data_IF_872399671055
#
_entry.id   IF_872399671055
#
_cell.length_a   1.000
_cell.length_b   1.000
_cell.length_c   1.000
_cell.angle_alpha   90.00
_cell.angle_beta   90.00
_cell.angle_gamma   90.00
#
_symmetry.space_group_name_H-M   'P 1'
#
loop_
_entity.id
_entity.type
_entity.pdbx_description
1 polymer ?
#
# COMPACT_ATOMS: atom_id res chain seq x y z
N UNK A 1 13.12 8.06 -14.84
CA UNK A 1 11.32 8.23 -14.33
C UNK A 1 10.15 6.94 -14.09
N UNK A 2 10.65 5.99 -14.91
CA UNK A 2 9.80 4.44 -14.45
C UNK A 2 10.64 3.91 -13.38
N UNK A 3 11.24 3.80 -13.17
CA UNK A 3 12.45 3.23 -11.28
C UNK A 3 12.14 3.84 -10.55
N UNK A 4 11.90 5.45 -10.31
CA UNK A 4 11.44 6.28 -9.48
C UNK A 4 9.87 6.03 -9.18
N UNK A 5 9.36 5.99 -9.85
CA UNK A 5 7.70 5.47 -10.28
C UNK A 5 7.03 4.11 -9.12
N UNK A 6 8.38 3.38 -9.76
CA UNK A 6 8.38 1.83 -8.89
C UNK A 6 8.82 2.00 -7.41
N UNK A 7 9.48 3.19 -6.86
CA UNK A 7 9.62 3.04 -5.33
C UNK A 7 8.76 2.77 -4.34
N UNK A 8 6.85 3.53 -4.73
CA UNK A 8 6.03 3.58 -3.84
C UNK A 8 5.35 2.15 -3.72
N UNK A 9 5.44 1.18 -5.03
CA UNK A 9 5.05 0.00 -5.15
C UNK A 9 5.99 -1.07 -4.16
N UNK A 10 7.43 -0.95 -4.12
CA UNK A 10 8.10 -1.59 -3.38
C UNK A 10 8.33 -1.26 -1.54
N UNK A 11 7.92 -0.05 -1.27
CA UNK A 11 7.35 0.66 0.03
C UNK A 11 5.82 -0.01 0.38
N UNK A 12 5.41 -0.29 -0.50
CA UNK A 12 4.28 -0.60 -0.02
C UNK A 12 3.97 -1.99 0.35
N UNK A 13 4.71 -2.79 -0.74
CA UNK A 13 5.20 -4.43 -0.28
C UNK A 13 6.13 -4.74 0.83
N UNK A 14 6.77 -3.78 1.17
CA UNK A 14 7.56 -3.95 2.57
C UNK A 14 7.02 -4.00 3.64
N UNK A 15 6.20 -2.55 3.42
CA UNK A 15 5.53 -2.21 5.37
C UNK A 15 4.35 -3.17 5.02
N UNK A 16 3.63 -3.61 3.74
CA UNK A 16 2.94 -4.48 3.62
C UNK A 16 3.04 -6.51 4.30
N UNK A 17 4.03 -6.45 3.89
CA UNK A 17 4.62 -7.60 4.46
C UNK A 17 5.03 -7.61 5.87
N UNK A 18 5.55 -6.83 6.72
CA UNK A 18 5.72 -6.52 8.11
C UNK A 18 4.37 -6.69 8.79
N UNK A 19 3.44 -6.10 8.24
CA UNK A 19 2.07 -5.83 8.59
C UNK A 19 1.54 -7.56 8.51
N UNK A 20 1.05 -7.66 7.33
CA UNK A 20 0.69 -8.53 7.44
C UNK A 20 1.17 -10.11 7.71
N UNK A 21 2.55 -9.93 8.55
CA UNK A 21 2.86 -10.97 9.04
C UNK A 21 3.10 -10.42 10.80
N UNK A 22 2.31 -9.69 11.02
CA UNK A 22 2.29 -9.08 12.29
C UNK A 22 3.28 -9.43 13.18
N UNK A 23 4.81 -8.37 12.05
CA UNK A 23 6.05 -8.15 12.92
C UNK A 23 6.09 -7.18 13.66
N UNK A 24 5.19 -6.42 13.35
CA UNK A 24 4.96 -4.73 14.20
C UNK A 24 4.45 -4.91 15.12
N UNK A 25 4.53 -4.45 16.54
CA UNK A 25 3.73 -4.71 17.86
C UNK A 25 3.37 -3.14 17.67
N UNK A 26 2.13 -2.96 18.29
CA UNK A 26 1.20 -2.06 18.58
C UNK A 26 1.87 -0.78 19.07
N UNK A 27 2.34 0.42 17.92
CA UNK A 27 2.88 1.45 18.48
C UNK A 27 2.36 2.67 17.65
N UNK A 28 3.16 3.67 18.31
CA UNK A 28 2.27 5.27 17.76
C UNK A 28 2.93 5.76 16.11
N UNK A 29 3.60 4.89 15.37
CA UNK A 29 4.03 5.18 14.56
C UNK A 29 4.01 4.80 13.25
N UNK A 30 3.73 3.41 13.58
CA UNK A 30 3.61 2.14 11.97
C UNK A 30 2.44 1.29 12.47
N UNK A 31 1.61 1.52 10.79
CA UNK A 31 0.59 0.35 10.93
C UNK A 31 -0.56 1.25 11.32
N UNK A 32 -1.77 0.42 10.72
CA UNK A 32 -3.21 1.27 10.59
C UNK A 32 -3.66 1.12 12.23
N UNK A 33 -3.38 2.60 12.25
CA UNK A 33 -3.46 3.56 14.13
C UNK A 33 -5.58 3.62 14.31
N UNK A 34 -6.11 3.48 15.41
CA UNK A 34 -7.30 3.94 15.70
C UNK A 34 -7.59 3.59 17.01
N UNK A 35 -8.41 4.31 17.73
CA UNK A 35 -8.59 4.17 19.25
C UNK A 35 -8.86 2.66 18.87
N UNK A 36 -9.41 1.92 18.74
CA UNK A 36 -9.35 0.44 18.50
C UNK A 36 -8.50 -0.42 18.40
N UNK A 37 -7.55 -0.36 17.82
CA UNK A 37 -6.04 -0.93 17.53
C UNK A 37 -5.41 -0.94 18.38
N UNK A 38 -5.40 0.44 18.67
CA UNK A 38 -4.03 1.09 19.82
C UNK A 38 -4.82 0.41 21.31
N UNK A 39 -5.95 0.26 21.43
CA UNK A 39 -6.32 -0.26 22.79
C UNK A 39 -6.37 -1.72 23.23
N UNK A 40 -6.46 -2.45 21.94
CA UNK A 40 -6.45 -3.83 21.86
C UNK A 40 -5.34 -4.41 20.22
N UNK A 41 -4.54 -5.20 21.46
CA UNK A 41 -3.78 -6.14 20.83
C UNK A 41 -3.77 -7.33 19.18
N UNK A 42 -5.24 -8.07 20.12
CA UNK A 42 -5.94 -9.30 19.16
C UNK A 42 -6.46 -7.42 17.96
N UNK A 43 -7.12 -7.02 18.01
CA UNK A 43 -7.48 -5.61 17.34
C UNK A 43 -6.29 -5.21 16.05
N UNK A 44 -5.28 -4.99 17.06
CA UNK A 44 -4.22 -4.64 16.32
C UNK A 44 -3.62 -5.55 15.44
N UNK A 45 -3.31 -6.67 15.73
CA UNK A 45 -2.89 -7.66 14.60
C UNK A 45 -4.07 -8.26 13.25
N UNK A 46 -5.14 -8.30 14.09
CA UNK A 46 -5.63 -8.63 13.17
C UNK A 46 -6.55 -7.41 11.72
N UNK A 47 -6.67 -6.55 12.36
CA UNK A 47 -6.82 -5.51 11.42
C UNK A 47 -5.54 -5.33 10.30
N UNK A 48 -4.22 -5.13 11.16
CA UNK A 48 -2.79 -4.62 10.41
C UNK A 48 -2.70 -5.86 9.21
N UNK A 49 -2.88 -6.94 9.48
CA UNK A 49 -2.89 -8.35 8.91
C UNK A 49 -3.36 -7.84 7.58
N UNK A 50 -5.38 -7.59 7.75
CA UNK A 50 -5.82 -7.23 6.25
C UNK A 50 -5.30 -6.04 5.52
N UNK A 51 -5.13 -5.02 6.36
CA UNK A 51 -4.24 -3.54 5.70
C UNK A 51 -2.80 -3.98 4.65
N UNK A 52 -1.85 -5.12 6.02
CA UNK A 52 -0.97 -5.54 5.12
C UNK A 52 -0.88 -6.09 3.93
N UNK A 53 -1.90 -7.17 3.61
CA UNK A 53 -2.18 -7.77 2.54
C UNK A 53 -2.74 -7.30 1.51
N UNK A 54 -3.91 -6.00 1.74
CA UNK A 54 -4.36 -4.95 0.94
C UNK A 54 -3.01 -4.10 0.30
N UNK A 55 -2.27 -3.66 0.91
CA UNK A 55 -0.61 -2.95 0.78
C UNK A 55 -0.03 -3.85 -0.23
N UNK A 56 0.70 -5.33 -0.28
CA UNK A 56 0.99 -5.90 -1.26
C UNK A 56 0.49 -5.86 -2.47
N UNK A 57 -1.40 -6.50 -2.22
CA UNK A 57 -1.55 -6.59 -3.83
C UNK A 57 -2.12 -5.09 -4.07
N UNK A 58 -2.00 -3.90 -3.33
CA UNK A 58 -2.26 -3.22 -3.83
C UNK A 58 -0.44 -2.54 -4.65
N UNK A 59 0.53 -3.08 -4.13
CA UNK A 59 1.74 -2.57 -4.63
C UNK A 59 2.25 -3.43 -5.66
N UNK A 60 1.80 -4.68 -5.97
CA UNK A 60 2.08 -5.52 -6.76
C UNK A 60 1.46 -5.24 -7.86
N UNK A 61 0.14 -4.89 -7.78
CA UNK A 61 -0.96 -4.40 -8.89
C UNK A 61 -0.51 -3.17 -9.08
N UNK A 62 0.15 -2.00 -8.44
CA UNK A 62 0.49 -0.80 -9.20
C UNK A 62 2.06 -0.97 -9.98
N UNK A 63 2.97 -1.82 -9.13
CA UNK A 63 4.11 -2.35 -9.83
C UNK A 63 3.89 -2.24 -11.75
N UNK A 64 2.65 -3.96 -11.91
CA UNK A 64 2.84 -4.52 -12.89
C UNK A 64 2.15 -2.80 -14.16
N UNK A 65 0.99 -2.23 -13.08
CA UNK A 65 0.49 -1.04 -14.05
C UNK A 65 1.56 0.15 -14.53
N UNK A 66 1.95 0.43 -13.77
CA UNK A 66 3.50 1.75 -13.92
C UNK A 66 4.27 0.66 -15.04
N UNK A 67 4.84 -0.46 -15.28
CA UNK A 67 5.81 -1.05 -15.87
C UNK A 67 4.94 -1.14 -17.30
N UNK A 68 3.65 -1.88 -17.49
CA UNK A 68 2.99 -1.70 -18.55
C UNK A 68 2.86 -0.34 -19.25
N UNK A 69 2.62 1.08 -18.68
CA UNK A 69 2.28 2.01 -19.01
C UNK A 69 3.31 2.66 -19.83
N UNK A 70 4.43 2.33 -18.81
CA UNK A 70 6.13 2.74 -19.75
C UNK A 70 6.55 2.55 -20.81
N UNK A 71 5.99 1.00 -20.91
CA UNK A 71 6.08 0.82 -22.22
C UNK A 71 4.96 1.12 -23.11
N UNK A 72 3.92 1.66 -23.40
CA UNK A 72 3.19 2.42 -24.32
C UNK A 72 4.11 3.49 -24.74
N UNK A 73 3.25 3.83 -25.98
CA UNK A 73 4.10 5.33 -26.72
C UNK A 73 3.08 6.34 -26.34
N UNK A 74 3.20 6.62 -25.39
CA UNK A 74 2.63 7.78 -24.43
C UNK A 74 3.70 8.86 -23.75
N UNK A 75 2.94 10.20 -23.99
CA UNK A 75 3.80 11.28 -23.69
C UNK A 75 4.20 11.06 -22.01
N UNK A 76 5.46 11.16 -21.96
CA UNK A 76 5.77 11.28 -20.27
C UNK A 76 5.06 11.72 -19.30
N UNK A 77 4.80 12.98 -19.54
CA UNK A 77 3.93 13.37 -18.31
C UNK A 77 2.17 12.99 -18.21
N UNK A 78 1.74 12.20 -19.25
CA UNK A 78 0.76 11.25 -19.52
C UNK A 78 1.07 10.04 -18.35
N UNK A 79 2.27 9.09 -18.77
CA UNK A 79 2.84 7.79 -17.85
C UNK A 79 2.43 8.50 -16.27
N UNK A 80 3.18 9.32 -15.78
CA UNK A 80 3.46 9.78 -14.89
C UNK A 80 2.07 10.39 -14.08
N UNK A 81 1.27 11.20 -14.68
CA UNK A 81 0.20 10.95 -14.27
C UNK A 81 -0.58 10.04 -14.14
N UNK A 82 -1.17 8.82 -15.24
CA UNK A 82 -1.41 7.45 -14.67
C UNK A 82 -0.98 7.07 -13.63
N UNK A 83 0.37 6.68 -13.45
CA UNK A 83 1.51 5.89 -12.49
C UNK A 83 0.82 6.67 -11.07
N UNK A 84 0.93 7.47 -10.76
CA UNK A 84 0.44 9.15 -9.76
C UNK A 84 -1.27 8.44 -9.64
N UNK A 85 -1.94 8.47 -10.29
CA UNK A 85 -3.31 8.06 -10.11
C UNK A 85 -3.24 6.92 -9.80
N UNK A 86 -2.65 6.07 -9.89
CA UNK A 86 -2.66 4.70 -9.45
C UNK A 86 -2.37 4.53 -8.46
N UNK A 87 -1.26 4.97 -7.50
CA UNK A 87 -0.59 5.06 -6.28
C UNK A 87 -2.01 5.42 -5.32
N UNK A 88 -2.51 7.08 -5.80
CA UNK A 88 -3.22 7.36 -5.00
C UNK A 88 -4.27 6.03 -4.63
N UNK A 89 -5.11 5.70 -5.82
CA UNK A 89 -6.90 5.11 -5.77
C UNK A 89 -5.99 3.65 -4.49
N UNK A 90 -4.66 3.01 -5.01
CA UNK A 90 -3.99 1.92 -4.02
C UNK A 90 -3.91 2.22 -2.75
N UNK A 91 -3.38 3.84 -2.12
CA UNK A 91 -3.58 4.14 -1.12
C UNK A 91 -4.68 4.35 -0.34
N UNK A 92 -5.54 4.46 -0.92
CA UNK A 92 -6.76 4.49 -0.74
C UNK A 92 -7.96 3.99 -0.20
N UNK A 93 -7.68 2.90 -1.28
CA UNK A 93 -8.40 1.34 -0.91
C UNK A 93 -7.40 0.57 0.45
N UNK A 94 -6.23 0.49 0.81
CA UNK A 94 -5.92 0.24 1.80
C UNK A 94 -6.05 1.58 3.17
N UNK A 95 -6.59 1.99 3.19
CA UNK A 95 -7.38 2.79 4.06
C UNK A 95 -8.59 2.52 4.46
N UNK A 96 -9.75 2.16 3.21
CA UNK A 96 -10.90 1.27 3.44
C UNK A 96 -10.86 0.24 4.03
N UNK A 97 -9.81 -0.47 3.30
CA UNK A 97 -9.76 -2.27 4.02
C UNK A 97 -9.38 -1.78 5.35
N UNK A 98 -8.73 -0.84 6.21
CA UNK A 98 -8.45 -0.59 7.39
C UNK A 98 -9.67 -0.47 8.16
N UNK A 99 -10.64 0.64 7.74
CA UNK A 99 -11.41 0.98 8.28
C UNK A 99 -12.95 0.12 8.32
N UNK A 100 -13.05 -1.08 7.60
CA UNK A 100 -13.92 -1.98 7.21
C UNK A 100 -13.53 -3.24 8.29
N UNK A 101 -12.28 -3.35 8.09
CA UNK A 101 -11.42 -4.98 8.93
C UNK A 101 -12.14 -4.56 10.75
#
# INVERSE_FOLDING_TARGET
MKYLMLLPPLIFCTIGLMLAFQMVPPNATTGFRTGRTLSNEAAWYAVNANVGWSLVLSGLVSAVVIWYVFALDLNLSVKCLIATAMLVCAASLTVIVGTMS
#
